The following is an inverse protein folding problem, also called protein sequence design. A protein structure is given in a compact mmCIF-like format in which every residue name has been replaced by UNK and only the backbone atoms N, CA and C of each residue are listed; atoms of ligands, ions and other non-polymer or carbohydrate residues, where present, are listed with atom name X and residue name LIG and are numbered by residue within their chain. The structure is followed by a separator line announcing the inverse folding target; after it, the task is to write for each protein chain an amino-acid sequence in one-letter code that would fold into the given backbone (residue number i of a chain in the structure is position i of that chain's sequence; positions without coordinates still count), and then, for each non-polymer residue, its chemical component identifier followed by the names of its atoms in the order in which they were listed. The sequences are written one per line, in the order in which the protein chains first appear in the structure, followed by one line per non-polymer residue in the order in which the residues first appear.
data_IF_301785899815
#
_entry.id   IF_301785899815
#
_cell.length_a   1.000
_cell.length_b   1.000
_cell.length_c   1.000
_cell.angle_alpha   90.00
_cell.angle_beta   90.00
_cell.angle_gamma   90.00
#
_symmetry.space_group_name_H-M   'P 1'
#
loop_
_entity.id
_entity.type
_entity.pdbx_description
1 polymer ?
#
# COMPACT_ATOMS: atom_id res chain seq x y z
N UNK A 1 -3.48 -27.79 -21.30
CA UNK A 1 -3.17 -26.66 -21.56
C UNK A 1 -4.75 -25.73 -21.63
N UNK A 2 -4.04 -24.41 -20.66
CA UNK A 2 -4.97 -22.96 -20.39
C UNK A 2 -4.39 -22.16 -20.56
N UNK A 3 -5.26 -21.12 -21.95
CA UNK A 3 -4.97 -20.04 -21.79
C UNK A 3 -5.06 -19.02 -21.25
N UNK A 4 -3.88 -17.92 -20.81
CA UNK A 4 -3.85 -17.31 -19.48
C UNK A 4 -5.20 -16.38 -20.09
N UNK A 5 -5.92 -15.76 -18.94
CA UNK A 5 -6.85 -14.94 -19.48
C UNK A 5 -5.71 -13.16 -19.12
N UNK A 6 -6.23 -12.12 -19.85
CA UNK A 6 -5.64 -11.11 -19.14
C UNK A 6 -6.58 -10.58 -18.07
N UNK A 7 -5.62 -9.77 -17.34
CA UNK A 7 -6.12 -8.78 -15.75
C UNK A 7 -5.04 -7.89 -15.49
N UNK A 8 -5.79 -7.02 -15.02
CA UNK A 8 -4.58 -5.69 -14.93
C UNK A 8 -4.30 -6.05 -13.62
N UNK A 9 -3.01 -5.15 -13.38
CA UNK A 9 -2.12 -6.14 -12.49
C UNK A 9 -1.78 -4.66 -11.40
N UNK A 10 -0.55 -4.58 -10.83
CA UNK A 10 -0.99 -3.23 -9.52
C UNK A 10 0.44 -3.57 -8.88
N UNK A 11 1.93 -3.91 -9.95
CA UNK A 11 3.08 -4.13 -9.34
C UNK A 11 2.94 -5.40 -8.17
N UNK A 12 4.12 -5.35 -7.26
CA UNK A 12 4.48 -6.08 -5.91
C UNK A 12 3.64 -6.36 -5.43
N UNK A 13 2.81 -7.88 -5.63
CA UNK A 13 1.97 -8.85 -4.78
C UNK A 13 0.98 -8.83 -5.27
N UNK A 14 0.97 -8.09 -6.37
CA UNK A 14 -0.81 -8.37 -7.59
C UNK A 14 -1.66 -9.67 -7.99
N UNK A 15 -0.48 -10.38 -7.98
CA UNK A 15 -0.42 -11.85 -8.94
C UNK A 15 -1.03 -12.87 -7.74
N UNK A 16 -0.53 -12.12 -6.03
CA UNK A 16 -0.79 -13.20 -4.93
C UNK A 16 -2.32 -12.98 -5.17
N UNK A 17 -2.92 -13.94 -4.34
CA UNK A 17 -4.17 -13.96 -3.72
C UNK A 17 -4.47 -12.41 -3.03
N UNK A 18 -6.02 -11.49 -2.74
CA UNK A 18 -5.85 -10.37 -2.10
C UNK A 18 -5.71 -10.99 -0.52
N UNK A 19 -4.54 -9.62 -0.17
CA UNK A 19 -4.18 -9.73 1.44
C UNK A 19 -5.00 -9.84 2.25
N UNK A 20 -5.21 -10.45 3.41
CA UNK A 20 -5.64 -10.15 4.87
C UNK A 20 -5.05 -8.81 5.41
N UNK A 21 -5.82 -8.21 6.24
CA UNK A 21 -5.40 -7.12 7.19
C UNK A 21 -3.88 -7.80 7.89
N UNK A 22 -4.38 -9.59 8.17
CA UNK A 22 -3.20 -9.70 9.03
C UNK A 22 -2.16 -9.98 8.26
N UNK A 23 -2.05 -10.67 6.45
CA UNK A 23 -0.83 -10.38 5.84
C UNK A 23 -0.36 -8.88 5.99
N UNK A 24 -1.34 -7.96 5.23
CA UNK A 24 -1.13 -6.47 5.93
C UNK A 24 -0.02 -6.14 6.52
N UNK A 25 -0.77 -6.10 8.07
CA UNK A 25 0.07 -6.10 9.51
C UNK A 25 1.31 -6.55 9.41
N UNK A 26 1.84 -7.68 9.27
CA UNK A 26 3.02 -8.63 8.99
C UNK A 26 4.15 -7.70 8.00
N UNK A 27 3.68 -7.27 6.16
CA UNK A 27 4.08 -6.57 5.90
C UNK A 27 4.72 -5.03 6.36
N UNK A 28 3.84 -4.84 7.17
CA UNK A 28 4.10 -3.52 7.55
C UNK A 28 5.06 -3.67 9.39
N UNK A 29 4.71 -4.92 9.89
CA UNK A 29 5.71 -5.16 11.04
C UNK A 29 6.96 -4.85 10.38
N UNK A 30 7.27 -5.84 9.02
CA UNK A 30 8.71 -6.20 7.98
C UNK A 30 9.32 -5.00 8.63
N UNK A 31 8.55 -3.33 7.63
CA UNK A 31 8.87 -2.34 7.28
C UNK A 31 9.78 -1.77 8.86
N UNK A 32 8.61 -1.89 9.83
CA UNK A 32 9.46 -1.33 11.28
C UNK A 32 10.76 -2.26 11.85
N UNK A 33 10.65 -3.18 11.62
CA UNK A 33 11.61 -4.14 11.92
C UNK A 33 13.14 -4.13 11.20
N UNK A 34 13.07 -3.18 10.11
CA UNK A 34 13.81 -2.67 9.16
C UNK A 34 14.61 -1.40 9.48
N UNK A 35 13.62 -1.01 10.48
CA UNK A 35 13.62 0.72 10.60
C UNK A 35 13.66 1.94 9.51
N UNK A 36 12.37 1.27 8.71
CA UNK A 36 11.91 2.10 7.36
C UNK A 36 11.29 2.95 7.39
N UNK A 37 10.78 3.96 6.94
CA UNK A 37 9.21 4.78 7.17
C UNK A 37 8.02 4.66 6.35
N UNK A 38 7.03 3.83 7.14
CA UNK A 38 5.97 3.81 5.93
C UNK A 38 5.27 5.23 5.67
N UNK A 39 4.75 5.03 5.06
CA UNK A 39 3.78 5.71 4.21
C UNK A 39 2.70 5.46 3.40
N UNK A 40 1.50 6.13 3.63
CA UNK A 40 0.09 5.61 3.09
C UNK A 40 -0.23 6.74 1.65
N UNK A 41 -0.35 6.59 0.79
CA UNK A 41 -0.48 6.93 -0.55
C UNK A 41 -2.22 6.56 -1.06
N UNK A 42 -2.41 7.81 -1.89
CA UNK A 42 -3.98 7.78 -2.81
C UNK A 42 -4.02 8.18 -4.25
N UNK A 43 -4.03 7.45 -4.81
CA UNK A 43 -4.86 8.33 -6.19
C UNK A 43 -6.39 7.37 -6.45
N UNK A 44 -6.73 8.30 -7.57
CA UNK A 44 -7.94 7.88 -8.15
C UNK A 44 -8.09 7.13 -9.58
N UNK A 45 -6.93 7.06 -10.13
CA UNK A 45 -6.61 6.83 -11.42
C UNK A 45 -5.11 6.88 -11.81
N UNK A 46 -4.51 5.78 -11.01
CA UNK A 46 -2.96 5.82 -11.24
C UNK A 46 -3.02 4.80 -12.51
N UNK A 47 -1.65 5.33 -13.35
CA UNK A 47 -1.55 4.81 -14.92
C UNK A 47 0.35 4.52 -14.03
N UNK A 48 0.87 3.53 -14.81
CA UNK A 48 2.12 3.20 -14.61
C UNK A 48 3.08 3.93 -15.60
N UNK A 49 2.92 5.39 -15.91
CA UNK A 49 3.75 6.21 -16.21
C UNK A 49 3.54 7.30 -15.15
N UNK A 50 2.92 7.20 -14.67
CA UNK A 50 2.61 8.37 -13.26
C UNK A 50 3.72 8.12 -11.75
N UNK A 51 4.44 9.35 -12.02
CA UNK A 51 5.70 9.23 -10.83
C UNK A 51 5.43 9.43 -9.22
N UNK A 52 3.91 10.17 -8.98
CA UNK A 52 3.68 10.60 -7.83
C UNK A 52 1.81 10.13 -7.75
N UNK A 53 1.67 10.08 -6.64
CA UNK A 53 0.72 9.64 -6.24
C UNK A 53 0.20 10.47 -4.95
N UNK A 54 -0.56 11.10 -4.02
CA UNK A 54 -1.59 12.21 -3.15
C UNK A 54 -1.03 11.12 -1.77
N UNK A 55 0.00 12.13 -1.15
CA UNK A 55 0.45 11.60 0.13
C UNK A 55 -0.73 11.59 1.20
N UNK A 56 -1.64 10.99 2.56
CA UNK A 56 -2.03 10.49 2.79
C UNK A 56 -1.32 11.21 4.29
N UNK A 57 -1.52 12.74 4.28
CA UNK A 57 -1.00 13.10 5.92
C UNK A 57 0.62 13.17 5.53
N UNK A 58 1.43 12.52 6.28
CA UNK A 58 2.89 12.46 6.05
C UNK A 58 3.24 11.22 6.61
N UNK A 59 4.80 11.02 6.30
CA UNK A 59 4.86 9.41 6.58
C UNK A 59 4.93 9.41 8.00
N UNK A 60 5.03 8.01 8.60
CA UNK A 60 5.49 7.73 10.12
C UNK A 60 5.90 7.80 10.75
N UNK A 61 7.20 8.28 10.71
CA UNK A 61 8.80 8.79 11.06
C UNK A 61 8.86 8.14 12.50
N UNK A 62 8.23 8.11 13.57
CA UNK A 62 8.21 7.23 14.77
C UNK A 62 7.36 5.87 15.10
N UNK A 63 7.06 5.60 14.24
CA UNK A 63 5.37 4.48 13.91
C UNK A 63 6.28 2.89 14.74
N UNK A 64 5.46 2.99 15.82
CA UNK A 64 5.84 1.42 16.75
C UNK A 64 5.07 0.40 16.52
N UNK A 65 4.25 0.40 16.20
CA UNK A 65 3.24 -0.64 16.20
C UNK A 65 2.48 -0.66 14.48
N UNK A 66 1.98 -1.64 14.05
CA UNK A 66 1.27 -1.87 12.30
C UNK A 66 0.33 -1.61 12.55
N UNK A 67 -0.57 -1.47 13.67
CA UNK A 67 -1.58 -1.37 14.48
C UNK A 67 -1.92 0.40 13.86
N UNK A 68 -1.18 1.02 13.81
CA UNK A 68 -1.25 2.85 13.94
C UNK A 68 -0.91 2.91 12.21
N UNK A 69 -0.46 2.25 11.47
CA UNK A 69 -0.45 2.90 9.69
C UNK A 69 -1.72 2.04 9.27
N UNK A 70 -2.14 0.79 10.08
CA UNK A 70 -3.63 0.38 9.75
C UNK A 70 -4.77 0.73 9.84
N UNK A 71 -4.18 1.70 10.96
CA UNK A 71 -5.52 3.13 10.98
C UNK A 71 -5.59 3.83 10.45
N UNK A 72 -4.70 4.47 9.57
CA UNK A 72 -4.64 5.80 8.57
C UNK A 72 -4.56 4.78 7.27
N UNK A 73 -4.36 3.78 7.40
CA UNK A 73 -5.26 2.84 5.79
C UNK A 73 -6.44 2.80 6.09
N UNK A 74 -7.53 2.61 6.95
CA UNK A 74 -8.85 2.99 7.09
C UNK A 74 -9.00 4.28 7.42
N UNK A 75 -8.42 5.02 7.88
CA UNK A 75 -8.95 6.55 7.80
C UNK A 75 -9.11 7.28 6.51
N UNK A 76 -7.92 6.63 5.52
CA UNK A 76 -7.75 7.25 4.14
C UNK A 76 -8.71 6.10 3.30
N UNK A 77 -8.99 4.97 3.81
CA UNK A 77 -10.05 4.32 2.89
C UNK A 77 -11.20 5.02 3.19
N UNK A 78 -11.77 5.41 3.96
CA UNK A 78 -12.82 6.10 4.32
C UNK A 78 -13.17 7.01 3.77
N UNK A 79 -12.39 8.01 3.82
CA UNK A 79 -12.36 9.34 3.33
C UNK A 79 -12.59 9.00 1.44
N UNK A 80 -11.48 8.27 1.18
CA UNK A 80 -11.10 8.19 -0.12
C UNK A 80 -11.32 6.96 -1.00
N UNK A 81 -12.70 6.30 -0.18
CA UNK A 81 -13.33 5.30 -0.45
C UNK A 81 -13.29 4.97 -2.42
N UNK A 82 -13.35 5.72 -3.08
CA UNK A 82 -13.33 5.82 -4.71
C UNK A 82 -12.25 5.81 -5.40
N UNK A 83 -10.53 5.51 -4.40
CA UNK A 83 -9.42 5.64 -4.49
C UNK A 83 -8.62 4.13 -4.59
N UNK A 84 -7.56 4.35 -5.17
CA UNK A 84 -6.49 3.16 -4.73
C UNK A 84 -5.99 3.74 -3.75
N UNK A 85 -5.10 2.69 -2.71
CA UNK A 85 -4.55 3.24 -1.48
C UNK A 85 -3.52 2.07 -1.78
N UNK A 86 -2.23 2.71 -1.73
CA UNK A 86 -1.03 1.94 -1.52
C UNK A 86 -0.37 2.15 -0.01
N UNK A 87 -0.02 1.15 0.35
CA UNK A 87 1.23 1.19 1.67
C UNK A 87 2.97 0.87 1.20
N UNK A 88 3.60 2.22 1.13
CA UNK A 88 5.09 2.30 1.21
C UNK A 88 5.85 2.50 2.10
N UNK A 89 6.77 2.29 1.95
CA UNK A 89 8.41 2.52 3.54
C UNK A 89 9.60 3.06 2.41
N UNK A 90 9.74 4.12 3.24
CA UNK A 90 11.44 4.54 2.86
C UNK A 90 12.20 4.27 3.58
N UNK A 91 13.70 3.71 2.62
CA UNK A 91 14.74 4.17 3.60
C UNK A 91 15.42 5.71 3.79
N UNK A 92 15.57 5.95 4.08
CA UNK A 92 16.42 7.38 4.74
C UNK A 92 18.11 7.46 4.30
N UNK A 93 18.61 6.01 4.36
CA UNK A 93 20.06 6.28 4.14
C UNK A 93 20.18 6.01 3.04
N UNK A 94 19.49 5.01 2.06
CA UNK A 94 19.72 5.02 0.61
C UNK A 94 18.66 5.90 -0.06
N UNK A 95 18.06 6.36 0.33
CA UNK A 95 17.24 7.55 0.03
C UNK A 95 16.03 6.68 -1.18
N UNK A 96 15.47 6.02 -0.75
CA UNK A 96 14.88 4.93 -1.73
C UNK A 96 13.32 4.31 -1.12
N UNK A 97 12.29 4.01 -2.01
CA UNK A 97 11.30 3.42 -1.36
C UNK A 97 12.06 2.16 -1.56
N UNK A 98 11.37 1.25 -0.40
CA UNK A 98 11.92 -0.18 -0.37
C UNK A 98 11.02 -0.98 -0.54
N UNK A 99 9.35 -0.81 -0.14
CA UNK A 99 8.40 -1.48 0.02
C UNK A 99 7.26 -0.40 -0.96
N UNK A 100 6.40 -1.22 -1.63
CA UNK A 100 5.19 -0.77 -2.64
C UNK A 100 4.44 -1.88 -2.70
N UNK A 101 2.57 -1.91 -2.20
CA UNK A 101 1.62 -2.79 -2.26
C UNK A 101 0.35 -1.67 -2.29
N UNK A 102 -0.35 -2.33 -3.16
CA UNK A 102 -1.94 -1.83 -2.63
C UNK A 102 -2.85 -2.63 -1.80
N UNK A 103 -3.16 -2.17 -1.17
CA UNK A 103 -4.02 -2.41 0.11
C UNK A 103 -5.57 -2.11 -0.12
N UNK A 104 -5.98 -0.99 -0.64
CA UNK A 104 -7.50 -0.75 -1.27
C UNK A 104 -7.30 -0.83 -2.50
N UNK A 105 -8.60 -1.19 -3.27
CA UNK A 105 -9.03 -0.84 -4.65
C UNK A 105 -10.65 -0.35 -4.68
N UNK A 106 -10.98 0.47 -5.91
CA UNK A 106 -12.29 0.99 -5.59
C UNK A 106 -13.14 0.04 -6.19
N UNK A 107 -14.09 -0.02 -6.22
CA UNK A 107 -15.16 -1.09 -6.54
C UNK A 107 -14.79 -2.33 -6.27
N UNK A 108 -13.80 -2.77 -5.30
CA UNK A 108 -13.79 -4.18 -5.02
C UNK A 108 -14.68 -4.27 -3.86
N UNK A 109 -15.67 -5.09 -4.15
CA UNK A 109 -16.33 -5.13 -2.74
C UNK A 109 -15.98 -6.29 -1.29
N UNK A 110 -14.44 -6.14 -1.72
CA UNK A 110 -14.10 -7.12 -0.44
C UNK A 110 -12.60 -6.98 -0.18
N UNK A 111 -12.31 -5.77 0.08
CA UNK A 111 -10.97 -5.19 1.09
C UNK A 111 -11.27 -4.31 2.07
#
# INVERSE_FOLDING_TARGET
MKTLPKEKRYETLSYLPPLTDQQIAKQIQYMIDQGYIPAVEFEKDPKPADYHWTMWKLPLFSVSSPQEVLNEVRECRTEYSDCYIRVIAFDNIKQCQTMSFIVHKPNAGRY
#
